data_IF_643445966227
#
_entry.id   IF_643445966227
#
_cell.length_a   1.000
_cell.length_b   1.000
_cell.length_c   1.000
_cell.angle_alpha   90.00
_cell.angle_beta   90.00
_cell.angle_gamma   90.00
#
_symmetry.space_group_name_H-M   'P 1'
#
loop_
_entity.id
_entity.type
_entity.pdbx_description
1 polymer ?
#
# COMPACT_ATOMS: atom_id res chain seq x y z
N UNK A 1 9.19 0.81 5.76
CA UNK A 1 8.51 -0.53 5.13
C UNK A 1 7.15 -0.81 6.58
N UNK A 2 7.33 -0.64 7.60
CA UNK A 2 6.20 -1.12 8.48
C UNK A 2 4.97 -0.06 8.30
N UNK A 3 5.51 1.35 8.30
CA UNK A 3 4.09 2.24 8.44
C UNK A 3 3.28 2.72 6.80
N UNK A 4 4.55 2.11 5.74
CA UNK A 4 3.47 1.55 4.35
C UNK A 4 3.07 0.70 4.87
N UNK A 5 2.95 -0.67 5.12
CA UNK A 5 2.16 -1.93 5.10
C UNK A 5 0.97 -1.61 6.20
N UNK A 6 0.98 -0.75 6.94
CA UNK A 6 -0.50 -0.28 7.46
C UNK A 6 -0.99 0.49 7.50
N UNK A 7 -0.33 1.22 6.21
CA UNK A 7 -1.52 2.43 5.16
C UNK A 7 -2.34 1.05 4.49
N UNK A 8 -1.42 -0.07 3.91
CA UNK A 8 -2.13 -0.49 2.85
C UNK A 8 -3.35 -1.75 3.83
N UNK A 9 -3.23 -2.08 5.36
CA UNK A 9 -4.27 -2.34 6.00
C UNK A 9 -5.63 -1.52 6.03
N UNK A 10 -5.01 -0.49 6.33
CA UNK A 10 -5.97 0.80 6.70
C UNK A 10 -6.54 1.14 5.37
N UNK A 11 -6.43 0.55 4.15
CA UNK A 11 -6.72 0.70 2.97
C UNK A 11 -7.74 -0.33 2.43
N UNK A 12 -7.97 -1.55 3.23
CA UNK A 12 -8.95 -2.21 3.12
C UNK A 12 -9.96 -2.67 4.48
N UNK A 13 -9.46 -2.39 5.53
CA UNK A 13 -10.31 -2.37 6.75
C UNK A 13 -10.98 -1.35 6.82
N UNK A 14 -10.84 0.36 6.40
CA UNK A 14 -11.49 1.31 6.77
C UNK A 14 -11.41 2.35 5.92
N UNK A 15 -11.37 3.58 5.55
CA UNK A 15 -10.51 4.37 4.67
C UNK A 15 -9.40 5.23 4.90
N UNK A 16 -8.87 5.14 3.90
CA UNK A 16 -7.09 5.76 4.01
C UNK A 16 -7.05 7.02 3.14
N UNK A 17 -6.18 8.01 3.23
CA UNK A 17 -6.25 9.28 2.45
C UNK A 17 -5.22 8.80 1.22
N UNK A 18 -5.33 9.00 -0.26
CA UNK A 18 -4.68 8.56 -1.32
C UNK A 18 -3.50 9.51 -0.98
N UNK A 19 -2.85 10.54 -1.04
CA UNK A 19 -1.38 11.29 -0.80
C UNK A 19 -0.95 10.85 0.69
N UNK A 20 -1.43 10.47 1.74
CA UNK A 20 -0.78 9.30 2.72
C UNK A 20 -0.23 8.58 2.00
N UNK A 21 -1.08 7.17 1.75
CA UNK A 21 -0.49 6.52 1.28
C UNK A 21 0.77 6.14 0.35
N UNK A 22 0.51 7.17 -0.67
CA UNK A 22 1.50 7.40 -1.29
C UNK A 22 2.95 7.82 -1.20
N UNK A 23 2.37 8.83 -0.04
CA UNK A 23 3.69 9.20 0.37
C UNK A 23 4.48 8.02 1.24
N UNK A 24 3.80 7.60 2.10
CA UNK A 24 4.27 5.90 2.60
C UNK A 24 4.80 5.35 1.55
N UNK A 25 4.62 5.14 0.40
CA UNK A 25 4.88 4.20 -0.59
C UNK A 25 6.06 5.13 -1.03
N UNK A 26 6.13 6.04 -1.55
CA UNK A 26 7.20 6.68 -1.96
C UNK A 26 8.28 6.66 -1.30
N UNK A 27 8.52 6.80 0.67
CA UNK A 27 9.36 6.74 1.61
C UNK A 27 9.68 4.86 1.89
N UNK A 28 8.70 4.15 1.32
CA UNK A 28 9.24 2.64 1.19
C UNK A 28 10.35 2.50 0.32
N UNK A 29 9.54 2.73 -1.11
CA UNK A 29 10.66 2.94 -2.63
C UNK A 29 12.15 3.36 -2.32
N UNK A 30 12.21 4.70 -1.44
CA UNK A 30 13.77 4.83 -1.25
C UNK A 30 14.13 3.54 -0.42
N UNK A 31 13.71 3.15 0.48
CA UNK A 31 14.58 1.86 1.01
C UNK A 31 14.78 0.56 0.41
N UNK A 32 13.44 0.47 -0.25
CA UNK A 32 13.57 -0.95 -1.18
C UNK A 32 12.93 -0.15 -2.49
N UNK A 33 14.50 -0.18 -3.58
CA UNK A 33 14.34 0.57 -4.95
C UNK A 33 14.07 -0.75 -5.48
N UNK A 34 14.61 -2.01 -5.28
CA UNK A 34 14.35 -3.08 -6.53
C UNK A 34 12.44 -3.76 -6.41
N UNK A 35 12.87 -3.62 -7.58
CA UNK A 35 11.31 -3.89 -8.11
C UNK A 35 10.77 -5.83 -7.42
N UNK A 36 12.02 -6.28 -7.99
CA UNK A 36 11.73 -7.80 -6.98
C UNK A 36 11.80 -7.98 -6.01
N UNK A 37 12.47 -6.80 -4.89
CA UNK A 37 12.08 -7.11 -3.49
C UNK A 37 10.82 -6.98 -3.03
N UNK A 38 10.50 -5.39 -3.65
CA UNK A 38 8.49 -5.26 -3.67
C UNK A 38 8.09 -5.69 -3.90
N UNK A 39 7.88 -7.43 -4.61
CA UNK A 39 6.93 -7.73 -5.29
C UNK A 39 7.57 -9.39 -4.56
N UNK A 40 8.61 -9.28 -3.83
CA UNK A 40 8.71 -10.22 -2.32
C UNK A 40 7.65 -10.56 -1.58
N UNK A 41 8.31 -9.19 -1.04
CA UNK A 41 7.49 -8.14 0.15
C UNK A 41 6.02 -8.37 0.20
N UNK A 42 5.57 -7.68 -0.72
CA UNK A 42 3.86 -7.87 -1.15
C UNK A 42 3.23 -9.07 -0.99
N UNK A 43 3.93 -10.15 -1.93
CA UNK A 43 3.67 -11.42 -1.35
C UNK A 43 3.56 -12.60 -0.50
N UNK A 44 4.48 -11.73 0.18
CA UNK A 44 5.00 -12.17 1.92
C UNK A 44 3.36 -11.28 2.71
N UNK A 45 3.73 -10.14 2.84
CA UNK A 45 2.58 -9.86 3.10
C UNK A 45 1.13 -9.76 2.85
N UNK A 46 0.83 -10.29 1.38
CA UNK A 46 -0.54 -10.72 1.04
C UNK A 46 -0.56 -12.13 1.59
N UNK A 47 0.00 -13.07 1.82
CA UNK A 47 -0.06 -14.71 2.26
C UNK A 47 -0.06 -14.14 4.22
N UNK A 48 0.02 -13.32 4.19
CA UNK A 48 0.41 -13.37 5.88
C UNK A 48 -1.06 -12.70 6.34
N UNK A 49 -1.67 -11.89 5.89
CA UNK A 49 -3.10 -10.47 5.75
C UNK A 49 -4.01 -10.44 5.10
N UNK A 50 -3.67 -11.29 3.74
CA UNK A 50 -4.68 -11.38 2.34
C UNK A 50 -5.03 -10.42 1.66
N UNK A 51 -4.11 -9.10 2.31
CA UNK A 51 -4.17 -8.04 1.39
C UNK A 51 -3.33 -7.49 0.36
N UNK A 52 -3.47 -7.04 -0.79
CA UNK A 52 -2.60 -6.52 -1.76
C UNK A 52 -2.16 -5.74 -1.63
N UNK A 53 -0.70 -4.94 -1.39
CA UNK A 53 -0.26 -4.04 -1.80
C UNK A 53 -0.31 -2.85 -2.96
N UNK A 54 0.21 -3.46 -3.51
CA UNK A 54 0.13 -2.82 -5.20
C UNK A 54 -1.49 -2.63 -5.91
N UNK A 55 -2.62 -3.17 -4.82
CA UNK A 55 -4.01 -3.03 -5.57
C UNK A 55 -4.48 -1.49 -4.79
N UNK A 56 -3.75 -1.33 -3.13
CA UNK A 56 -3.67 -0.33 -2.32
C UNK A 56 -2.87 1.27 -3.23
N UNK A 57 -1.83 0.75 -3.46
CA UNK A 57 -1.19 1.97 -4.42
C UNK A 57 -1.42 1.97 -5.82
N UNK A 58 -1.94 0.91 -6.59
CA UNK A 58 -2.69 1.11 -7.92
C UNK A 58 -4.30 2.30 -7.49
N UNK A 59 -4.84 1.86 -6.64
CA UNK A 59 -6.19 2.60 -6.33
C UNK A 59 -5.59 3.69 -5.54
N UNK A 60 -5.17 3.95 -4.87
CA UNK A 60 -4.48 5.57 -4.76
C UNK A 60 -4.19 6.26 -5.33
N UNK A 61 -3.42 5.99 -6.65
CA UNK A 61 -2.76 6.53 -7.93
C UNK A 61 -3.99 6.96 -8.76
N UNK A 62 -5.16 6.31 -8.93
CA UNK A 62 -6.30 6.42 -9.58
C UNK A 62 -7.26 7.55 -8.91
N UNK A 63 -6.65 7.55 -7.58
CA UNK A 63 -7.72 8.32 -6.48
C UNK A 63 -7.45 9.60 -6.57
N UNK A 64 -5.65 9.69 -6.82
CA UNK A 64 -4.87 10.95 -6.20
C UNK A 64 -5.22 11.71 -5.18
N UNK A 65 -6.29 11.88 -4.55
CA UNK A 65 -6.67 12.85 -3.75
C UNK A 65 -8.00 12.14 -2.69
N UNK A 66 -7.78 11.96 -1.69
CA UNK A 66 -9.40 12.14 -0.80
C UNK A 66 -9.52 10.58 -0.46
N UNK A 67 -10.52 10.06 0.51
CA UNK A 67 -10.34 8.94 1.01
C UNK A 67 -10.50 7.97 0.42
N UNK A 68 -10.03 6.95 0.39
CA UNK A 68 -10.39 5.89 -0.46
C UNK A 68 -10.19 4.42 1.01
N UNK A 69 -10.99 3.45 -0.08
CA UNK A 69 -10.92 1.91 0.40
C UNK A 69 -11.32 0.82 -0.47
N UNK A 70 -10.55 -0.37 -0.09
CA UNK A 70 -10.61 -0.90 -1.16
C UNK A 70 -11.87 -1.94 -0.78
N UNK A 71 -12.93 -2.39 -0.15
CA UNK A 71 -12.83 -3.28 0.43
C UNK A 71 -12.58 -4.68 0.73
N UNK A 72 -12.88 -5.56 1.66
CA UNK A 72 -12.92 -6.92 1.38
C UNK A 72 -13.57 -7.96 0.23
#
# INVERSE_FOLDING_TARGET
MLHFLNKVELAYESKVNAQELLEAYRIFKEIVPSKAQEKQIDRDFQKASGYSSYQAVKKAQEVEKGLFTLGN
#
